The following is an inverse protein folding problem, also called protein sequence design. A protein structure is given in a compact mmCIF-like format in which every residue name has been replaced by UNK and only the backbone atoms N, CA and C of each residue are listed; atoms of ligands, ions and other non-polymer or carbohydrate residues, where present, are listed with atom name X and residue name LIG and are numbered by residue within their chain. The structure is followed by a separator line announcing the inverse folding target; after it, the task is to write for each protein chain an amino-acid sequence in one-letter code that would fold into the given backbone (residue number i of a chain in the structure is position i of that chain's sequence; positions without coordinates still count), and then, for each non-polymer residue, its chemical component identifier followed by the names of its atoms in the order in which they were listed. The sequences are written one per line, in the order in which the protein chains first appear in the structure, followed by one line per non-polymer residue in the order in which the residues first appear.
data_IF_348991873617
#
_entry.id   IF_348991873617
#
_cell.length_a   1.000
_cell.length_b   1.000
_cell.length_c   1.000
_cell.angle_alpha   90.00
_cell.angle_beta   90.00
_cell.angle_gamma   90.00
#
_symmetry.space_group_name_H-M   'P 1'
#
loop_
_entity.id
_entity.type
_entity.pdbx_description
1 polymer ?
#
# COMPACT_ATOMS: atom_id res chain seq x y z
N UNK A 1 -13.34 16.17 12.72
CA UNK A 1 -12.68 15.15 12.99
C UNK A 1 -13.15 13.94 13.72
N UNK A 2 -12.79 13.10 13.74
CA UNK A 2 -13.43 11.72 14.75
C UNK A 2 -12.49 11.90 15.55
N UNK A 3 -11.46 12.34 16.04
CA UNK A 3 -10.75 12.27 17.45
C UNK A 3 -9.65 13.20 17.78
N UNK A 4 -10.65 14.62 17.38
CA UNK A 4 -9.52 15.84 17.78
C UNK A 4 -8.12 15.73 17.03
N UNK A 5 -7.65 15.28 16.59
CA UNK A 5 -6.35 15.52 15.86
C UNK A 5 -6.39 16.24 14.57
N UNK A 6 -5.78 16.91 14.72
CA UNK A 6 -5.38 17.94 13.53
C UNK A 6 -5.12 17.14 11.89
N UNK A 7 -5.82 17.52 11.14
CA UNK A 7 -5.87 16.97 9.48
C UNK A 7 -4.32 17.03 8.98
N UNK A 8 -4.10 16.49 8.49
CA UNK A 8 -2.44 15.99 7.52
C UNK A 8 -2.75 16.76 6.88
N UNK A 9 -1.54 17.61 6.39
CA UNK A 9 -1.45 18.39 4.92
C UNK A 9 -0.70 17.11 3.49
N UNK A 10 -1.25 17.06 2.34
CA UNK A 10 -0.78 16.56 1.38
C UNK A 10 0.65 17.14 1.26
N UNK A 11 2.06 16.22 1.33
CA UNK A 11 2.81 16.56 0.65
C UNK A 11 3.42 15.67 -0.69
N UNK A 12 3.86 17.03 -1.66
CA UNK A 12 3.93 15.99 -2.98
C UNK A 12 5.67 15.18 -2.79
N UNK A 13 6.15 15.78 -1.54
CA UNK A 13 7.73 15.38 -1.53
C UNK A 13 7.51 13.43 -1.03
N UNK A 14 6.44 13.52 0.33
CA UNK A 14 5.88 11.89 0.27
C UNK A 14 5.33 10.81 -0.12
N UNK A 15 4.15 12.03 -1.55
CA UNK A 15 3.57 11.11 -2.61
C UNK A 15 4.23 10.37 -3.43
N UNK A 16 5.48 11.50 -4.12
CA UNK A 16 6.60 10.78 -5.11
C UNK A 16 7.30 9.92 -4.32
N UNK A 17 7.98 10.14 -3.02
CA UNK A 17 8.67 8.94 -2.28
C UNK A 17 7.88 7.88 -2.03
N UNK A 18 6.45 8.03 -1.52
CA UNK A 18 5.38 6.46 -1.66
C UNK A 18 5.12 5.99 -2.59
N UNK A 19 5.15 6.83 -3.78
CA UNK A 19 4.88 5.79 -5.35
C UNK A 19 6.18 5.12 -6.10
N UNK A 20 7.37 6.13 -5.34
CA UNK A 20 8.76 5.04 -6.04
C UNK A 20 8.83 4.04 -5.22
N UNK A 21 8.74 4.16 -3.78
CA UNK A 21 8.81 2.88 -3.21
C UNK A 21 7.67 1.77 -3.51
N UNK A 22 6.99 2.14 -3.71
CA UNK A 22 5.35 0.95 -4.11
C UNK A 22 5.88 -0.06 -5.38
N UNK A 23 6.02 0.96 -6.36
CA UNK A 23 7.04 0.56 -7.82
C UNK A 23 8.24 -0.51 -7.84
N UNK A 24 8.98 -0.08 -6.64
CA UNK A 24 10.47 -0.70 -5.90
C UNK A 24 9.60 -1.64 -5.33
N UNK A 25 8.83 -1.95 -4.58
CA UNK A 25 8.56 -3.44 -4.22
C UNK A 25 7.72 -4.82 -5.10
N UNK A 26 6.89 -3.84 -6.15
CA UNK A 26 6.53 -4.04 -7.15
C UNK A 26 7.11 -5.11 -8.39
N UNK A 27 8.59 -4.32 -8.54
CA UNK A 27 9.33 -4.45 -9.12
C UNK A 27 10.07 -5.82 -9.01
N UNK A 28 10.69 -5.51 -7.71
CA UNK A 28 12.03 -6.33 -7.26
C UNK A 28 11.34 -7.46 -6.20
N UNK A 29 9.64 -7.74 -6.25
CA UNK A 29 9.34 -8.72 -5.44
C UNK A 29 9.94 -9.19 -3.71
N UNK A 30 9.53 -7.74 -3.22
CA UNK A 30 9.81 -8.13 -1.69
C UNK A 30 8.51 -6.85 -0.90
N UNK A 31 8.54 -7.25 0.18
CA UNK A 31 7.29 -6.04 0.97
C UNK A 31 8.54 -6.47 1.99
N UNK A 32 8.95 -4.81 2.79
CA UNK A 32 8.95 -4.45 3.80
C UNK A 32 9.29 -3.18 3.64
N UNK A 33 9.82 -2.48 4.95
CA UNK A 33 10.37 -1.03 5.07
C UNK A 33 11.87 -0.72 4.80
N UNK A 34 12.68 -1.72 4.82
CA UNK A 34 13.81 -2.05 4.57
C UNK A 34 13.91 -2.48 3.09
N UNK A 35 14.63 -1.95 2.07
CA UNK A 35 15.12 -1.93 0.57
C UNK A 35 16.34 -2.87 0.75
N UNK A 36 15.84 -4.77 0.41
CA UNK A 36 16.87 -5.34 0.47
C UNK A 36 18.32 -4.91 -0.62
N UNK A 37 18.53 -3.84 -1.57
CA UNK A 37 19.37 -4.11 -2.27
C UNK A 37 19.54 -2.50 -2.42
N UNK A 38 19.24 -1.29 -1.91
CA UNK A 38 19.40 -0.61 -2.08
C UNK A 38 20.09 0.56 -0.93
N UNK A 39 21.08 0.56 -0.60
CA UNK A 39 21.47 0.59 0.43
C UNK A 39 21.42 2.21 0.95
N UNK A 40 21.75 3.14 0.06
CA UNK A 40 20.90 4.24 0.16
C UNK A 40 20.05 5.00 0.20
N UNK A 41 18.95 4.30 -0.03
CA UNK A 41 17.48 4.60 0.36
C UNK A 41 16.92 3.30 0.73
N UNK A 42 17.87 2.57 1.76
CA UNK A 42 17.18 1.65 2.70
C UNK A 42 15.82 1.91 3.53
N UNK A 43 15.99 2.66 4.61
CA UNK A 43 15.37 2.93 5.15
C UNK A 43 13.63 3.77 4.87
N UNK A 44 12.85 4.01 5.12
CA UNK A 44 12.04 5.28 5.36
C UNK A 44 12.41 6.29 5.61
N UNK A 45 13.09 6.54 6.54
CA UNK A 45 13.75 7.46 6.69
C UNK A 45 14.55 8.08 5.65
N UNK A 46 15.88 6.99 4.98
CA UNK A 46 16.75 7.35 3.85
C UNK A 46 15.39 7.72 2.69
N UNK A 47 14.63 7.51 2.05
CA UNK A 47 13.86 7.65 1.29
C UNK A 47 13.34 9.00 1.84
N UNK A 48 12.76 9.28 2.78
CA UNK A 48 11.97 10.26 2.67
C UNK A 48 12.67 11.62 2.71
N UNK A 49 14.44 11.59 3.52
CA UNK A 49 15.38 12.66 3.44
C UNK A 49 16.02 12.89 2.44
N UNK A 50 15.94 12.01 1.38
CA UNK A 50 16.35 12.15 0.24
C UNK A 50 15.39 13.00 -1.00
N UNK A 51 14.20 13.54 -0.51
CA UNK A 51 13.46 14.12 -1.14
C UNK A 51 13.12 15.29 -0.62
N UNK A 52 13.55 15.35 0.96
CA UNK A 52 13.05 16.31 1.89
C UNK A 52 14.02 16.16 3.39
N UNK A 53 15.41 17.06 3.03
CA UNK A 53 16.13 16.93 3.98
C UNK A 53 15.84 17.08 5.76
N UNK A 54 15.06 18.35 5.65
CA UNK A 54 14.60 18.47 6.78
C UNK A 54 13.62 18.51 7.43
N UNK A 55 13.13 17.65 7.32
CA UNK A 55 12.29 16.21 8.15
C UNK A 55 13.03 15.80 9.54
N UNK A 56 12.60 16.03 10.56
CA UNK A 56 12.42 15.65 11.86
C UNK A 56 11.75 14.17 12.22
N UNK A 57 10.66 13.99 11.89
CA UNK A 57 10.14 12.95 12.05
C UNK A 57 9.56 12.66 10.97
N UNK A 58 9.32 11.30 11.00
CA UNK A 58 8.70 10.35 9.61
C UNK A 58 8.23 9.17 10.64
N UNK A 59 6.99 8.28 9.74
CA UNK A 59 6.40 7.33 9.65
C UNK A 59 5.99 6.76 8.35
N UNK A 60 6.04 5.48 8.34
CA UNK A 60 5.40 5.07 7.30
C UNK A 60 4.60 3.42 7.47
N UNK A 61 3.47 3.80 6.43
CA UNK A 61 2.76 2.24 6.63
C UNK A 61 2.64 1.75 5.22
N UNK A 62 2.94 0.34 4.99
CA UNK A 62 2.20 -0.61 4.46
C UNK A 62 1.64 -1.38 4.31
N UNK A 63 1.22 -1.84 3.02
CA UNK A 63 0.51 -2.84 2.75
C UNK A 63 0.27 -3.60 1.44
N UNK A 64 0.06 -4.49 1.10
CA UNK A 64 0.12 -5.47 -0.10
C UNK A 64 -1.29 -6.28 0.39
N UNK A 65 -2.25 -5.90 -0.62
CA UNK A 65 -3.34 -6.75 -0.56
C UNK A 65 -4.30 -6.61 -2.38
N UNK A 66 -4.76 -7.54 -2.04
CA UNK A 66 -5.57 -7.91 -3.57
C UNK A 66 -6.77 -6.58 -4.12
N UNK A 67 -7.11 -6.00 -5.32
CA UNK A 67 -7.42 -5.54 -5.23
C UNK A 67 -9.47 -5.90 -5.51
N UNK A 68 -9.16 -7.06 -5.00
CA UNK A 68 -10.79 -8.39 -5.15
C UNK A 68 -10.51 -8.34 -3.86
N UNK A 69 -12.82 -8.33 -3.39
CA UNK A 69 -13.30 -8.26 -2.14
C UNK A 69 -13.08 -9.86 -1.83
N UNK A 70 -11.63 -10.24 -1.03
CA UNK A 70 -11.24 -11.61 -0.83
C UNK A 70 -11.38 -11.65 1.01
N UNK A 71 -12.09 -12.46 1.50
CA UNK A 71 -12.48 -12.80 2.86
C UNK A 71 -11.24 -12.67 3.79
N UNK A 72 -10.44 -13.74 3.39
CA UNK A 72 -9.16 -14.31 3.98
C UNK A 72 -8.13 -14.01 2.25
N UNK A 73 -7.08 -13.43 2.69
CA UNK A 73 -5.33 -13.26 1.98
C UNK A 73 -5.20 -15.07 1.80
N UNK A 74 -5.44 -16.03 1.99
CA UNK A 74 -5.40 -17.35 1.96
C UNK A 74 -6.49 -18.16 1.11
N UNK A 75 -7.48 -17.37 0.92
CA UNK A 75 -8.91 -17.54 0.01
C UNK A 75 -8.62 -18.86 -0.82
N UNK A 76 -8.99 -19.58 -1.00
CA UNK A 76 -8.84 -20.48 -2.63
C UNK A 76 -9.71 -19.53 -3.67
N UNK A 77 -8.95 -19.33 -4.57
CA UNK A 77 -9.36 -18.85 -5.75
C UNK A 77 -8.73 -19.63 -7.27
N UNK A 78 -9.80 -19.64 -8.37
CA UNK A 78 -9.50 -20.32 -9.25
C UNK A 78 -9.28 -19.40 -10.52
N UNK A 79 -8.57 -19.36 -10.95
CA UNK A 79 -7.59 -18.39 -12.32
C UNK A 79 -8.49 -19.59 -13.66
N UNK A 80 -9.24 -18.49 -14.73
CA UNK A 80 -10.30 -19.33 -15.95
C UNK A 80 -9.43 -18.29 -16.84
N UNK A 81 -8.82 -18.64 -17.95
CA UNK A 81 -8.42 -17.86 -18.96
C UNK A 81 -9.93 -18.19 -20.05
N UNK A 82 -10.24 -16.51 -20.62
CA UNK A 82 -11.77 -16.93 -21.59
C UNK A 82 -10.83 -16.87 -22.88
N UNK A 83 -11.80 -16.99 -23.65
CA UNK A 83 -11.98 -17.27 -25.12
C UNK A 83 -10.81 -15.62 -25.68
N UNK A 84 -11.18 -14.96 -25.22
CA UNK A 84 -10.24 -13.21 -25.30
C UNK A 84 -9.07 -13.11 -25.23
N UNK A 85 -8.80 -14.32 -24.25
CA UNK A 85 -7.35 -14.12 -23.84
C UNK A 85 -7.14 -13.56 -22.67
N UNK A 86 -8.76 -12.94 -21.96
CA UNK A 86 -8.32 -12.09 -20.67
C UNK A 86 -8.56 -13.48 -19.30
N UNK A 87 -8.44 -13.19 -18.51
CA UNK A 87 -8.61 -13.79 -17.14
C UNK A 87 -9.34 -13.68 -15.97
N UNK A 88 -10.01 -14.45 -16.08
CA UNK A 88 -11.01 -14.49 -14.35
C UNK A 88 -10.57 -15.03 -13.18
N UNK A 89 -10.93 -14.33 -11.90
CA UNK A 89 -10.38 -15.01 -11.09
C UNK A 89 -12.02 -15.33 -9.96
N UNK A 90 -11.90 -16.95 -10.14
CA UNK A 90 -13.38 -16.88 -9.35
C UNK A 90 -13.50 -17.78 -7.56
N UNK A 91 -14.17 -17.25 -7.24
CA UNK A 91 -14.34 -18.06 -5.66
C UNK A 91 -14.31 -19.44 -5.64
N UNK A 92 -14.50 -19.97 -4.84
CA UNK A 92 -14.73 -21.37 -3.88
C UNK A 92 -16.19 -21.70 -4.82
N UNK A 93 -17.26 -20.83 -5.19
CA UNK A 93 -18.07 -21.65 -5.80
C UNK A 93 -18.23 -21.19 -7.61
N UNK A 94 -17.12 -20.75 -7.86
CA UNK A 94 -16.82 -20.53 -9.61
C UNK A 94 -17.13 -19.47 -9.69
N UNK A 95 -17.73 -18.48 -9.20
CA UNK A 95 -18.39 -16.90 -9.52
C UNK A 95 -17.07 -15.76 -9.38
N UNK A 96 -17.02 -14.96 -10.12
CA UNK A 96 -15.95 -14.39 -10.51
C UNK A 96 -15.86 -13.37 -8.96
N UNK A 97 -14.68 -13.11 -8.73
CA UNK A 97 -14.30 -12.34 -7.81
C UNK A 97 -14.74 -10.50 -7.52
N UNK A 98 -15.18 -10.43 -7.06
CA UNK A 98 -15.80 -8.74 -6.72
C UNK A 98 -14.55 -7.80 -6.96
N UNK A 99 -14.49 -7.13 -7.38
CA UNK A 99 -13.31 -5.73 -7.44
C UNK A 99 -14.08 -4.75 -6.30
N UNK A 100 -13.24 -4.07 -5.54
CA UNK A 100 -13.36 -3.17 -4.80
C UNK A 100 -13.45 -2.13 -5.38
N UNK A 101 -14.29 -1.06 -5.92
CA UNK A 101 -14.32 0.17 -6.04
C UNK A 101 -12.75 1.07 -5.21
N UNK A 102 -12.34 2.08 -6.00
CA UNK A 102 -12.08 3.30 -5.57
C UNK A 102 -11.29 3.58 -4.21
N UNK A 103 -13.20 3.59 -3.63
CA UNK A 103 -13.28 4.30 -2.11
C UNK A 103 -13.24 3.31 -1.57
N UNK A 104 -13.86 2.10 -1.81
CA UNK A 104 -14.10 0.92 -1.12
C UNK A 104 -12.95 -0.10 -0.44
N UNK A 105 -11.65 0.17 -1.46
CA UNK A 105 -10.57 -0.08 -1.46
C UNK A 105 -9.74 0.58 -0.56
N UNK A 106 -9.91 1.97 -0.49
CA UNK A 106 -9.17 3.06 0.36
C UNK A 106 -9.74 2.78 2.02
N UNK A 107 -10.93 2.43 1.97
CA UNK A 107 -12.11 2.39 3.17
C UNK A 107 -11.19 0.76 3.98
N UNK A 108 -11.41 -0.46 2.79
CA UNK A 108 -10.62 -1.67 3.32
C UNK A 108 -8.98 -2.01 4.09
N UNK A 109 -8.36 -0.79 3.22
CA UNK A 109 -7.02 -0.71 3.64
C UNK A 109 -7.06 0.38 5.03
N UNK A 110 -7.45 1.01 5.24
CA UNK A 110 -7.69 1.95 6.49
C UNK A 110 -8.40 1.48 7.35
N UNK A 111 -9.17 0.32 7.44
CA UNK A 111 -9.95 0.00 8.79
C UNK A 111 -8.63 -1.37 8.92
N UNK A 112 -8.18 -1.97 8.24
CA UNK A 112 -7.27 -3.07 8.31
C UNK A 112 -5.63 -2.56 9.10
N UNK A 113 -5.08 -1.11 8.66
CA UNK A 113 -4.65 -0.05 9.23
C UNK A 113 -4.95 0.17 10.88
N UNK A 114 -6.06 0.59 10.79
CA UNK A 114 -6.75 0.66 11.86
C UNK A 114 -6.71 -0.36 12.84
N UNK A 115 -6.63 -1.76 12.42
CA UNK A 115 -7.15 -2.71 13.22
C UNK A 115 -5.70 -2.99 13.66
N UNK A 116 -4.70 -2.76 13.14
CA UNK A 116 -3.06 -3.10 13.41
C UNK A 116 -2.26 -2.48 14.18
N UNK A 117 -1.79 -2.51 15.60
CA UNK A 117 -1.54 -1.66 16.52
C UNK A 117 -0.56 -0.63 16.05
N UNK A 118 0.66 -1.24 15.26
CA UNK A 118 1.56 -0.22 14.47
C UNK A 118 1.02 0.80 13.47
N UNK A 119 0.21 0.25 12.53
CA UNK A 119 -0.33 1.26 11.71
C UNK A 119 -0.78 2.19 12.48
N UNK A 120 -1.72 1.88 12.89
CA UNK A 120 -2.76 2.79 14.08
C UNK A 120 -2.17 3.70 14.82
N UNK A 121 -0.73 3.51 15.26
CA UNK A 121 0.27 4.10 15.96
C UNK A 121 0.04 5.53 14.88
N UNK A 122 0.63 5.63 13.99
CA UNK A 122 0.99 6.06 12.90
C UNK A 122 -0.35 7.08 12.62
N UNK A 123 -1.44 6.55 11.98
CA UNK A 123 -2.67 6.57 11.39
C UNK A 123 -3.10 8.07 12.72
N UNK A 124 -2.78 7.76 13.92
CA UNK A 124 -3.11 8.51 15.00
C UNK A 124 -2.56 9.22 16.15
N UNK A 125 -1.23 9.52 15.18
CA UNK A 125 -0.16 10.16 15.88
C UNK A 125 -0.39 11.75 15.85
N UNK A 126 -0.77 12.58 16.47
CA UNK A 126 -1.01 13.73 16.29
C UNK A 126 0.81 14.85 16.13
N UNK A 127 2.05 14.57 16.40
CA UNK A 127 3.05 14.83 15.94
C UNK A 127 3.55 15.03 14.75
N UNK A 128 2.52 14.21 13.60
CA UNK A 128 2.75 14.52 12.07
C UNK A 128 1.54 15.37 11.69
N UNK A 129 2.55 16.25 10.82
CA UNK A 129 1.61 17.33 10.03
C UNK A 129 1.49 17.21 8.97
N UNK A 130 2.16 16.22 7.99
CA UNK A 130 2.12 15.81 6.47
C UNK A 130 1.95 14.38 6.16
N UNK A 131 1.56 14.19 5.24
CA UNK A 131 0.81 12.74 4.63
C UNK A 131 1.48 13.28 2.93
N UNK A 132 1.75 11.77 2.73
CA UNK A 132 2.18 11.15 1.20
C UNK A 132 1.57 9.61 0.95
N UNK A 133 1.35 9.17 -0.40
CA UNK A 133 0.43 8.03 -0.18
C UNK A 133 0.87 7.49 -1.75
N UNK A 134 1.25 6.33 -2.10
CA UNK A 134 1.83 5.97 -3.50
C UNK A 134 1.12 4.39 -3.30
N UNK A 135 0.86 3.83 -4.68
CA UNK A 135 0.58 2.61 -4.39
C UNK A 135 1.11 1.95 -5.87
N UNK A 136 1.19 0.63 -6.14
CA UNK A 136 2.26 0.22 -7.70
C UNK A 136 0.68 -1.27 -7.49
N UNK A 137 0.08 -1.88 -8.99
CA UNK A 137 0.03 -3.09 -9.21
C UNK A 137 1.35 -4.29 -9.13
N UNK A 138 1.70 -5.10 -8.45
CA UNK A 138 2.02 -6.18 -9.02
C UNK A 138 1.86 -7.16 -10.14
N UNK A 139 2.52 -6.64 -11.57
CA UNK A 139 1.86 -7.55 -13.24
C UNK A 139 2.74 -8.61 -13.05
N UNK A 140 3.73 -9.09 -12.19
CA UNK A 140 4.95 -10.00 -12.79
C UNK A 140 4.28 -11.42 -13.20
N UNK A 141 3.41 -11.75 -11.63
CA UNK A 141 2.88 -12.78 -11.38
C UNK A 141 1.63 -12.87 -12.12
N UNK A 142 0.92 -12.24 -12.95
CA UNK A 142 -0.47 -12.56 -14.17
C UNK A 142 0.07 -13.59 -15.17
N UNK A 143 -0.61 -14.33 -15.37
CA UNK A 143 -2.06 -14.92 -14.60
C UNK A 143 -1.80 -15.73 -13.49
N UNK A 144 -0.66 -16.05 -13.25
CA UNK A 144 -0.47 -17.13 -12.66
C UNK A 144 -1.30 -16.89 -10.66
N UNK A 145 -1.04 -15.71 -10.60
CA UNK A 145 -1.41 -15.41 -9.20
C UNK A 145 -2.71 -14.17 -9.04
N UNK A 146 -3.32 -13.86 -8.08
CA UNK A 146 -3.98 -12.76 -7.92
C UNK A 146 -3.79 -11.49 -7.99
N UNK A 147 -3.95 -10.62 -8.61
CA UNK A 147 -3.23 -9.21 -8.48
C UNK A 147 -3.19 -8.89 -7.02
N UNK A 148 -2.16 -7.97 -6.85
CA UNK A 148 -1.35 -7.47 -5.69
C UNK A 148 -1.20 -6.02 -5.60
N UNK A 149 -1.64 -5.06 -4.87
CA UNK A 149 -1.39 -3.59 -4.73
C UNK A 149 -0.53 -3.47 -3.76
N UNK A 150 0.23 -3.34 -4.13
CA UNK A 150 1.20 -2.57 -2.83
C UNK A 150 1.05 -0.97 -2.83
N UNK A 151 0.94 -0.63 -1.70
CA UNK A 151 0.58 0.19 -0.86
C UNK A 151 1.54 1.08 0.17
N UNK A 152 1.79 2.52 -0.24
CA UNK A 152 2.93 2.57 0.85
C UNK A 152 2.03 3.80 1.40
N UNK A 153 2.15 4.76 3.14
CA UNK A 153 1.99 5.96 3.39
C UNK A 153 2.61 6.66 3.95
N UNK A 154 3.51 7.36 3.64
CA UNK A 154 4.29 7.95 4.39
C UNK A 154 3.65 9.50 5.16
N UNK A 155 4.17 9.90 6.52
CA UNK A 155 4.08 10.70 7.25
C UNK A 155 5.52 11.55 7.50
N UNK A 156 5.02 13.17 8.03
CA UNK A 156 6.24 13.52 8.13
C UNK A 156 5.80 14.87 8.84
N UNK A 157 7.06 15.31 9.85
CA UNK A 157 7.01 16.43 10.46
C UNK A 157 8.32 16.97 10.13
N UNK A 158 8.75 18.70 9.71
CA UNK A 158 9.69 19.30 9.83
C UNK A 158 10.55 19.11 11.48
#
# INVERSE_FOLDING_TARGET
MKRGLQKLEYSKNLDFTATGYAGEMASFDFFGHVHPHNESLRTPVDRIKAQWPEVQYTGENLAEFSPYRISKMRAKYFIQENDDGTYDWLDSQKKPLELHTYYSFAEFVTDKWMGSKGHRQNLLNPNYEYLGMGYALDQRQFPDEIPMVYIVQNFASP
#
